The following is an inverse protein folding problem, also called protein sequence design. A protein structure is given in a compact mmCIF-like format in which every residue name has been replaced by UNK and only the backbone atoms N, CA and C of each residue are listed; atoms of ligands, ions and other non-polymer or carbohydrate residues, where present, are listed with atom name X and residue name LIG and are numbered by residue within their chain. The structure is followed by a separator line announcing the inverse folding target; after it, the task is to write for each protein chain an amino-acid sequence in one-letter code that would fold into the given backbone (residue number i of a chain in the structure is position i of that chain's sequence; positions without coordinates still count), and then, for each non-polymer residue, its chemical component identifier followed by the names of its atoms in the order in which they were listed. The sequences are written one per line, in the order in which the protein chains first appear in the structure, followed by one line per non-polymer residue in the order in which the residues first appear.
data_IF_195791791942
#
_entry.id   IF_195791791942
#
_cell.length_a   1.000
_cell.length_b   1.000
_cell.length_c   1.000
_cell.angle_alpha   90.00
_cell.angle_beta   90.00
_cell.angle_gamma   90.00
#
_symmetry.space_group_name_H-M   'P 1'
#
loop_
_entity.id
_entity.type
_entity.pdbx_description
1 polymer ?
#
# COMPACT_ATOMS: atom_id res chain seq x y z
N UNK A 1 -4.75 15.40 12.61
CA UNK A 1 -4.78 13.87 12.50
C UNK A 1 -4.03 13.73 11.47
N UNK A 2 -3.44 12.44 12.36
CA UNK A 2 -2.30 11.51 11.46
C UNK A 2 -2.97 10.35 11.04
N UNK A 3 -2.54 10.09 9.68
CA UNK A 3 -3.04 8.71 8.83
C UNK A 3 -1.57 7.74 9.00
N UNK A 4 -1.59 6.29 9.10
CA UNK A 4 -0.83 5.98 9.04
C UNK A 4 -1.19 4.34 7.78
N UNK A 5 -0.56 4.57 6.80
CA UNK A 5 -0.99 3.22 5.50
C UNK A 5 -0.06 2.90 5.66
N UNK A 6 -0.27 1.73 5.53
CA UNK A 6 0.90 0.49 5.59
C UNK A 6 0.25 -0.20 3.60
N UNK A 7 1.06 -0.71 2.99
CA UNK A 7 0.84 -1.39 1.52
C UNK A 7 1.92 -2.68 1.40
N UNK A 8 1.69 -3.87 1.06
CA UNK A 8 2.27 -4.79 0.64
C UNK A 8 2.28 -5.52 -0.50
N UNK A 9 2.99 -5.30 -1.43
CA UNK A 9 2.68 -6.33 -2.98
C UNK A 9 2.55 -7.38 -2.76
N UNK A 10 1.59 -7.97 -3.67
CA UNK A 10 1.14 -8.79 -3.63
C UNK A 10 1.96 -9.98 -4.38
N UNK A 11 2.41 -11.04 -4.13
CA UNK A 11 2.42 -12.50 -4.87
C UNK A 11 3.69 -12.11 -5.62
N UNK A 12 4.84 -11.35 -4.75
CA UNK A 12 6.01 -10.91 -5.25
C UNK A 12 6.97 -11.82 -5.30
N UNK A 13 6.94 -12.91 -4.52
CA UNK A 13 8.26 -14.45 -4.35
C UNK A 13 7.22 -15.16 -6.07
N UNK A 14 5.93 -15.09 -5.98
CA UNK A 14 5.45 -15.74 -7.57
C UNK A 14 6.09 -15.23 -8.78
N UNK A 15 6.20 -13.73 -8.88
CA UNK A 15 6.77 -13.05 -9.60
C UNK A 15 8.38 -13.17 -9.51
N UNK A 16 8.89 -13.49 -8.58
CA UNK A 16 10.26 -13.97 -9.13
C UNK A 16 11.00 -14.88 -9.45
N UNK A 17 9.99 -16.25 -8.74
CA UNK A 17 10.08 -17.19 -9.09
C UNK A 17 10.16 -17.94 -10.79
N UNK A 18 8.76 -17.57 -11.14
CA UNK A 18 8.00 -17.30 -12.72
C UNK A 18 9.04 -16.46 -13.29
N UNK A 19 8.85 -15.24 -13.16
CA UNK A 19 9.73 -13.89 -14.47
C UNK A 19 11.35 -13.55 -13.96
N UNK A 20 11.45 -13.94 -12.73
CA UNK A 20 12.58 -13.79 -12.13
C UNK A 20 12.96 -12.26 -11.77
N UNK A 21 13.89 -12.26 -10.57
CA UNK A 21 14.41 -10.78 -9.66
C UNK A 21 13.87 -9.67 -10.66
N UNK A 22 14.84 -9.72 -11.30
CA UNK A 22 14.45 -8.48 -12.52
C UNK A 22 13.20 -7.69 -12.53
N UNK A 23 12.01 -8.38 -12.89
CA UNK A 23 10.49 -8.98 -12.85
C UNK A 23 10.32 -7.97 -11.46
N UNK A 24 10.85 -8.52 -10.52
CA UNK A 24 10.11 -8.27 -9.31
C UNK A 24 10.40 -7.03 -8.76
N UNK A 25 11.75 -6.80 -9.05
CA UNK A 25 12.13 -5.51 -8.88
C UNK A 25 11.68 -4.14 -9.21
N UNK A 26 11.08 -4.65 -10.79
CA UNK A 26 9.87 -4.01 -11.35
C UNK A 26 8.64 -3.46 -10.91
N UNK A 27 8.30 -4.45 -10.13
CA UNK A 27 6.99 -4.50 -10.01
C UNK A 27 6.94 -3.65 -8.47
N UNK A 28 8.24 -4.14 -7.85
CA UNK A 28 8.53 -2.61 -6.67
C UNK A 28 8.04 -1.25 -7.02
N UNK A 29 8.90 -1.27 -8.38
CA UNK A 29 9.18 0.11 -8.85
C UNK A 29 8.01 1.13 -9.36
N UNK A 30 7.09 0.10 -9.58
CA UNK A 30 5.20 0.25 -9.98
C UNK A 30 4.68 0.75 -8.98
N UNK A 31 4.73 0.19 -7.82
CA UNK A 31 4.09 0.38 -6.51
C UNK A 31 4.67 1.68 -5.86
N UNK A 32 6.12 1.71 -5.97
CA UNK A 32 6.73 3.34 -5.65
C UNK A 32 5.89 4.44 -6.85
N UNK A 33 5.79 4.37 -7.73
CA UNK A 33 5.40 4.89 -8.25
C UNK A 33 4.27 5.11 -7.95
N UNK A 34 3.24 4.77 -7.98
CA UNK A 34 1.53 4.39 -7.35
C UNK A 34 1.43 5.24 -6.34
N UNK A 35 2.24 4.89 -5.26
CA UNK A 35 2.71 5.88 -4.18
C UNK A 35 2.77 7.22 -4.46
N UNK A 36 3.41 7.10 -5.10
CA UNK A 36 3.93 8.79 -5.39
C UNK A 36 3.45 9.76 -6.51
N UNK A 37 2.72 9.30 -7.03
CA UNK A 37 1.75 9.54 -7.77
C UNK A 37 0.31 10.07 -6.95
N UNK A 38 0.01 9.72 -5.35
CA UNK A 38 -0.89 10.28 -4.86
C UNK A 38 -0.73 10.85 -3.75
N UNK A 39 0.38 10.87 -3.41
CA UNK A 39 0.67 11.53 -1.64
C UNK A 39 1.66 12.90 -2.16
N UNK A 40 1.65 13.80 -1.06
CA UNK A 40 1.99 15.38 -1.56
C UNK A 40 3.18 15.38 -0.83
N UNK A 41 3.64 16.37 -0.88
CA UNK A 41 5.52 16.57 -0.84
C UNK A 41 5.49 16.38 0.98
N UNK A 42 4.75 16.61 1.68
CA UNK A 42 4.12 16.97 2.85
C UNK A 42 4.18 15.32 3.64
N UNK A 43 3.80 14.51 2.99
CA UNK A 43 3.80 12.96 2.79
C UNK A 43 4.95 12.10 3.44
N UNK A 44 5.31 11.56 4.14
CA UNK A 44 6.26 10.52 4.13
C UNK A 44 5.89 9.21 3.41
N UNK A 45 6.49 8.76 2.60
CA UNK A 45 6.82 7.72 2.02
C UNK A 45 7.75 6.86 2.21
N UNK A 46 8.02 5.74 2.64
CA UNK A 46 9.11 4.73 3.09
C UNK A 46 9.16 3.06 3.00
N UNK A 47 10.06 2.51 1.78
CA UNK A 47 9.72 1.09 1.82
C UNK A 47 10.29 0.54 3.06
N UNK A 48 10.02 -0.19 3.62
CA UNK A 48 10.22 -1.15 4.85
C UNK A 48 10.94 -2.15 4.38
N UNK A 49 10.60 -3.08 3.62
CA UNK A 49 11.11 -4.54 3.67
C UNK A 49 10.85 -4.67 2.01
N UNK A 50 11.16 -5.25 1.23
CA UNK A 50 11.61 -6.19 0.37
C UNK A 50 9.92 -5.93 -0.45
N UNK A 51 8.52 -6.15 0.08
CA UNK A 51 7.32 -5.69 -0.35
C UNK A 51 6.36 -5.11 0.50
N UNK A 52 7.39 -4.58 1.26
CA UNK A 52 6.09 -3.64 2.10
C UNK A 52 6.73 -2.09 1.98
N UNK A 53 5.61 -0.96 1.97
CA UNK A 53 5.72 0.44 1.90
C UNK A 53 4.69 1.13 2.92
N UNK A 54 5.51 1.81 3.87
CA UNK A 54 4.84 2.92 4.70
C UNK A 54 4.84 4.16 4.38
N UNK A 55 3.41 4.47 4.60
CA UNK A 55 2.65 5.78 3.84
C UNK A 55 2.27 6.56 5.09
N UNK A 56 2.56 7.37 5.53
CA UNK A 56 2.74 8.53 6.82
C UNK A 56 1.84 10.26 6.41
N UNK A 57 0.82 10.46 6.65
CA UNK A 57 0.12 11.48 5.88
C UNK A 57 -0.77 12.14 7.29
N UNK A 58 -0.75 13.40 7.40
CA UNK A 58 -1.32 14.48 8.05
C UNK A 58 -2.43 15.11 7.78
N UNK A 59 -3.30 15.39 8.59
CA UNK A 59 -4.85 16.07 8.41
C UNK A 59 -5.77 15.45 7.01
N UNK A 60 -5.57 14.38 6.62
CA UNK A 60 -6.66 13.46 6.05
C UNK A 60 -7.78 13.52 6.29
N UNK A 61 -9.19 13.35 6.00
CA UNK A 61 -10.35 12.84 6.59
C UNK A 61 -10.53 11.40 6.81
N UNK A 62 -11.23 10.21 7.03
CA UNK A 62 -11.65 9.02 6.56
C UNK A 62 -11.64 9.01 5.46
N UNK A 63 -12.59 10.03 4.56
CA UNK A 63 -12.78 10.30 2.78
C UNK A 63 -11.57 10.19 2.04
N UNK A 64 -10.62 10.62 2.54
CA UNK A 64 -9.74 11.09 2.02
C UNK A 64 -8.47 10.15 2.07
N UNK A 65 -8.59 9.20 3.27
CA UNK A 65 -7.77 8.01 3.32
C UNK A 65 -8.54 6.73 2.61
N UNK A 66 -9.43 7.05 2.41
CA UNK A 66 -10.34 5.78 1.43
C UNK A 66 -9.97 6.22 -0.34
N UNK A 67 -10.08 7.24 0.02
CA UNK A 67 -9.89 8.08 -1.64
C UNK A 67 -8.07 7.93 -2.26
N UNK A 68 -7.15 7.96 -1.04
CA UNK A 68 -5.47 7.58 -1.63
C UNK A 68 -5.94 5.78 -1.94
N UNK A 69 -6.07 4.99 -0.88
CA UNK A 69 -6.64 3.37 -1.30
C UNK A 69 -7.08 3.26 -2.63
N UNK A 70 -8.08 4.07 -3.31
CA UNK A 70 -8.55 3.95 -4.54
C UNK A 70 -8.09 4.49 -5.39
N UNK A 71 -7.55 5.65 -4.95
CA UNK A 71 -6.51 5.91 -6.48
C UNK A 71 -4.95 5.00 -6.70
N UNK A 72 -4.37 4.11 -5.28
CA UNK A 72 -3.55 3.52 -5.57
C UNK A 72 -3.62 2.06 -6.37
N UNK A 73 -5.02 1.51 -5.90
CA UNK A 73 -5.68 0.24 -6.59
C UNK A 73 -5.87 0.42 -8.07
N UNK A 74 -6.60 1.89 -8.30
CA UNK A 74 -7.09 2.52 -9.90
C UNK A 74 -5.62 2.60 -10.60
N UNK A 75 -4.34 2.88 -10.06
CA UNK A 75 -3.46 2.98 -10.62
C UNK A 75 -2.95 1.84 -11.21
N UNK A 76 -2.50 1.32 -10.47
CA UNK A 76 -2.22 -0.64 -10.52
C UNK A 76 -2.89 -1.35 -11.77
N UNK A 77 -4.68 -1.22 -11.25
CA UNK A 77 -5.39 -1.26 -12.68
C UNK A 77 -4.96 -0.99 -14.00
N UNK A 78 -5.12 0.03 -13.99
CA UNK A 78 -4.68 0.80 -15.60
C UNK A 78 -3.42 0.17 -15.63
N UNK A 79 -2.46 0.41 -14.88
CA UNK A 79 -1.02 -0.26 -15.38
C UNK A 79 -1.50 -1.39 -16.14
N UNK A 80 -1.52 -2.38 -15.34
CA UNK A 80 -1.83 -3.55 -15.35
C UNK A 80 -2.53 -4.05 -17.58
N UNK A 81 -3.74 -3.14 -17.32
CA UNK A 81 -4.42 -2.72 -18.54
C UNK A 81 -3.67 -2.36 -19.84
N UNK A 82 -2.28 -1.32 -19.76
CA UNK A 82 -2.07 -1.05 -20.79
C UNK A 82 -0.04 -1.75 -20.68
N UNK A 83 0.28 -2.62 -19.68
CA UNK A 83 1.93 -2.98 -19.70
C UNK A 83 1.96 -4.13 -20.42
N UNK A 84 1.04 -5.17 -20.98
CA UNK A 84 1.30 -6.38 -21.81
C UNK A 84 2.20 -7.16 -20.93
N UNK A 85 2.32 -7.32 -19.81
CA UNK A 85 3.04 -8.17 -18.96
C UNK A 85 2.18 -9.32 -18.42
N UNK A 86 2.98 -10.93 -18.43
CA UNK A 86 2.03 -11.97 -18.46
C UNK A 86 1.66 -12.03 -17.06
N UNK A 87 2.27 -10.86 -15.63
CA UNK A 87 1.16 -11.23 -14.78
C UNK A 87 1.33 -9.59 -14.32
N UNK A 88 -0.14 -9.29 -13.68
CA UNK A 88 -0.63 -8.37 -12.64
C UNK A 88 0.36 -7.99 -11.60
N UNK A 89 0.45 -6.72 -11.51
CA UNK A 89 1.04 -6.05 -10.38
C UNK A 89 -0.27 -5.64 -9.45
N UNK A 90 -0.25 -6.24 -8.25
CA UNK A 90 -1.49 -5.55 -7.44
C UNK A 90 -0.75 -5.40 -5.78
N UNK A 91 -1.24 -4.99 -5.03
CA UNK A 91 -0.99 -3.78 -3.57
C UNK A 91 -2.39 -4.31 -2.81
N UNK A 92 -1.53 -4.96 -1.61
CA UNK A 92 -2.77 -4.85 -0.53
C UNK A 92 -2.51 -3.53 0.39
N UNK A 93 -3.69 -2.68 0.64
CA UNK A 93 -3.20 -1.78 1.35
C UNK A 93 -4.49 -1.36 2.66
N UNK A 94 -3.73 -0.98 3.37
CA UNK A 94 -4.41 -0.57 5.24
C UNK A 94 -4.37 0.33 5.59
N UNK A 95 -5.36 1.08 6.50
CA UNK A 95 -5.15 2.35 7.09
C UNK A 95 -5.69 2.29 8.11
N UNK A 96 -5.04 3.68 8.88
CA UNK A 96 -5.54 3.92 10.48
C UNK A 96 -5.49 5.14 10.70
N UNK A 97 -5.94 5.92 11.42
CA UNK A 97 -6.09 7.53 11.68
C UNK A 97 -6.33 7.37 13.65
N UNK A 98 -5.29 9.01 13.66
CA UNK A 98 -5.35 8.94 15.39
C UNK A 98 -7.02 10.01 15.18
N UNK A 99 -6.86 10.17 16.75
CA UNK A 99 -8.34 11.34 17.15
C UNK A 99 -7.53 12.49 16.54
N UNK A 100 -8.87 13.22 16.34
CA UNK A 100 -8.21 14.49 15.78
C UNK A 100 -7.69 14.96 17.17
N UNK A 101 -6.72 16.24 16.86
CA UNK A 101 -5.88 17.29 17.83
C UNK A 101 -5.44 16.40 18.95
N UNK A 102 -5.20 14.89 19.21
CA UNK A 102 -4.64 14.26 19.70
C UNK A 102 -3.17 14.29 19.48
N UNK A 103 -1.86 14.59 21.18
CA UNK A 103 -0.90 14.46 21.17
C UNK A 103 -0.43 13.20 21.10
N UNK A 104 0.37 12.53 19.90
CA UNK A 104 0.93 10.98 19.95
C UNK A 104 2.22 10.83 20.37
N UNK A 105 2.40 10.21 21.32
CA UNK A 105 3.50 9.39 22.05
C UNK A 105 3.71 8.30 20.80
N UNK A 106 5.23 7.61 20.55
CA UNK A 106 5.96 6.70 20.16
C UNK A 106 4.84 5.67 20.48
N UNK A 107 4.48 5.45 21.24
CA UNK A 107 3.77 3.85 21.38
C UNK A 107 2.15 4.01 20.52
N UNK A 108 1.55 5.25 20.64
CA UNK A 108 0.88 5.73 19.91
C UNK A 108 0.77 5.83 18.44
N UNK A 109 1.58 5.91 18.13
CA UNK A 109 1.91 5.96 16.46
C UNK A 109 2.30 4.45 16.44
N UNK A 110 3.15 3.47 17.05
CA UNK A 110 2.99 2.15 16.59
C UNK A 110 2.04 1.41 16.73
N UNK A 111 0.57 1.48 17.44
CA UNK A 111 -0.85 1.24 17.75
C UNK A 111 -1.45 1.96 16.47
N UNK A 112 -0.92 2.50 15.90
CA UNK A 112 -1.04 2.96 14.59
C UNK A 112 -1.16 2.26 13.23
N UNK A 113 0.36 1.96 12.93
CA UNK A 113 0.94 1.10 12.06
C UNK A 113 0.50 -0.25 12.30
N UNK A 114 0.41 -1.11 13.72
CA UNK A 114 -0.15 -2.10 13.72
C UNK A 114 -1.69 -2.13 13.27
N UNK A 115 -2.75 -0.91 13.86
CA UNK A 115 -4.22 -1.36 12.69
C UNK A 115 -4.11 -1.18 11.56
N UNK A 116 -3.36 -0.38 11.25
CA UNK A 116 -3.17 -0.50 9.84
C UNK A 116 -2.61 -1.69 8.96
N UNK A 117 -1.93 -2.47 9.72
CA UNK A 117 -1.50 -3.89 9.54
C UNK A 117 -2.36 -4.64 9.74
N UNK A 118 -3.44 -5.01 10.51
CA UNK A 118 -4.63 -5.69 10.49
C UNK A 118 -5.24 -5.01 8.98
N UNK A 119 -5.78 -4.25 8.88
CA UNK A 119 -6.51 -3.88 7.83
C UNK A 119 -5.99 -4.18 6.63
N UNK A 120 -4.48 -3.91 6.15
CA UNK A 120 -4.01 -4.35 5.42
C UNK A 120 -4.34 -5.61 4.79
N UNK A 121 -3.95 -6.57 6.08
CA UNK A 121 -3.84 -7.80 6.02
C UNK A 121 -5.74 -8.78 5.66
N UNK A 122 -6.39 -7.63 5.98
CA UNK A 122 -7.80 -8.51 5.85
C UNK A 122 -8.16 -7.91 4.13
N UNK A 123 -7.50 -7.01 3.57
CA UNK A 123 -7.38 -6.90 2.50
C UNK A 123 -6.67 -7.81 1.73
N UNK A 124 -5.82 -8.27 1.85
CA UNK A 124 -4.54 -9.54 1.36
C UNK A 124 -5.42 -10.66 1.53
N UNK A 125 -6.35 -11.08 2.59
CA UNK A 125 -7.00 -12.08 2.58
C UNK A 125 -7.78 -12.25 1.57
N UNK A 126 -9.07 -10.89 1.30
CA UNK A 126 -9.81 -10.82 0.31
C UNK A 126 -8.88 -11.20 -1.15
N UNK A 127 -7.74 -10.77 -1.10
CA UNK A 127 -7.02 -10.72 -2.72
C UNK A 127 -6.85 -12.32 -2.91
N UNK A 128 -6.76 -12.81 -2.48
CA UNK A 128 -6.39 -14.68 -1.70
C UNK A 128 -7.95 -15.31 -2.05
N UNK A 129 -8.47 -14.93 -1.38
CA UNK A 129 -9.74 -15.84 -1.95
C UNK A 129 -10.14 -15.53 -3.23
N UNK A 130 -10.00 -14.48 -3.72
CA UNK A 130 -10.38 -13.86 -4.90
C UNK A 130 -9.10 -14.81 -6.19
N UNK A 131 -8.03 -15.16 -5.73
CA UNK A 131 -7.41 -16.18 -6.45
C UNK A 131 -7.86 -17.78 -6.32
N UNK A 132 -8.20 -17.98 -5.51
CA UNK A 132 -8.89 -19.21 -5.42
C UNK A 132 -10.73 -19.56 -5.88
N UNK A 133 -10.90 -18.56 -6.54
CA UNK A 133 -11.78 -19.00 -7.45
C UNK A 133 -11.56 -18.95 -8.67
#
# INVERSE_FOLDING_TARGET
TVTCFLFDLNRLKYINDHYGHNEGDFAIQVIGHALSSVTRSTDICARFSSDEFYLLTMDYTKEDADELLTRVYKYLDNYNKISHKEYNISASGGYAQSTPGASLSKEDVKALFSKADEHMYQQKQIFHQDLDK
#
